data_IF_205845949807
#
_entry.id   IF_205845949807
#
_cell.length_a   1.000
_cell.length_b   1.000
_cell.length_c   1.000
_cell.angle_alpha   90.00
_cell.angle_beta   90.00
_cell.angle_gamma   90.00
#
_symmetry.space_group_name_H-M   'P 1'
#
loop_
_entity.id
_entity.type
_entity.pdbx_description
1 polymer ?
#
# COMPACT_ATOMS: atom_id res chain seq x y z
N UNK A 1 -23.88 0.93 28.37
CA UNK A 1 -22.64 0.94 29.48
C UNK A 1 -21.07 0.95 28.64
N UNK A 2 -21.05 -0.54 28.53
CA UNK A 2 -19.75 -0.77 28.08
C UNK A 2 -19.36 -0.54 26.59
N UNK A 3 -20.23 0.33 26.09
CA UNK A 3 -19.35 1.01 24.85
C UNK A 3 -18.25 2.11 25.14
N UNK A 4 -19.14 2.75 25.96
CA UNK A 4 -18.91 4.44 26.80
C UNK A 4 -18.08 4.28 27.61
N UNK A 5 -17.58 3.31 28.22
CA UNK A 5 -16.63 3.21 29.08
C UNK A 5 -15.17 2.43 28.53
N UNK A 6 -15.46 1.83 27.57
CA UNK A 6 -14.25 1.36 26.33
C UNK A 6 -13.94 2.72 25.63
N UNK A 7 -15.02 3.65 25.80
CA UNK A 7 -14.23 5.03 24.69
C UNK A 7 -14.00 5.48 25.69
N UNK A 8 -14.09 5.80 26.21
CA UNK A 8 -13.50 6.58 27.55
C UNK A 8 -12.06 6.61 28.02
N UNK A 9 -11.93 5.32 28.10
CA UNK A 9 -10.57 4.02 28.60
C UNK A 9 -9.52 4.62 27.64
N UNK A 10 -9.98 3.95 26.52
CA UNK A 10 -8.97 4.60 25.17
C UNK A 10 -8.90 5.58 25.10
N UNK A 11 -9.76 6.67 25.13
CA UNK A 11 -9.23 8.34 25.23
C UNK A 11 -8.14 8.75 26.50
N UNK A 12 -8.41 8.61 27.58
CA UNK A 12 -7.57 8.28 28.84
C UNK A 12 -6.00 7.45 28.56
N UNK A 13 -6.13 6.48 27.49
CA UNK A 13 -4.63 5.62 27.02
C UNK A 13 -4.02 6.15 26.02
N UNK A 14 -4.86 6.69 25.60
CA UNK A 14 -4.44 7.52 23.88
C UNK A 14 -4.01 9.39 24.46
N UNK A 15 -4.29 9.63 25.43
CA UNK A 15 -4.07 10.73 26.18
C UNK A 15 -2.82 10.58 27.35
N UNK A 16 -2.64 9.58 28.03
CA UNK A 16 -1.65 9.18 28.69
C UNK A 16 -0.53 8.99 27.66
N UNK A 17 -0.83 8.28 26.69
CA UNK A 17 0.43 7.82 25.90
C UNK A 17 0.91 8.82 24.58
N UNK A 18 0.50 10.34 24.91
CA UNK A 18 0.44 11.36 23.99
C UNK A 18 0.43 11.11 22.17
N UNK A 19 -0.84 10.14 21.85
CA UNK A 19 -1.30 9.78 20.69
C UNK A 19 -1.97 10.62 20.19
N UNK A 20 -2.36 12.22 20.61
CA UNK A 20 -3.43 13.11 20.28
C UNK A 20 -2.66 14.18 18.91
N UNK A 21 -1.16 13.32 18.75
CA UNK A 21 -0.83 14.38 18.16
C UNK A 21 -0.96 14.30 16.85
N UNK A 22 -1.99 14.64 16.53
CA UNK A 22 -3.35 14.54 15.01
C UNK A 22 -2.49 15.62 14.69
N UNK A 23 -1.94 15.83 12.94
CA UNK A 23 -1.71 17.15 12.52
C UNK A 23 -3.00 17.34 11.33
N UNK A 24 -3.92 17.96 11.85
CA UNK A 24 -5.22 18.44 11.15
C UNK A 24 -3.90 19.33 10.29
N UNK A 25 -4.05 18.69 8.41
CA UNK A 25 -3.33 19.77 7.57
C UNK A 25 -4.13 19.55 6.34
N UNK A 26 -5.57 20.05 6.39
CA UNK A 26 -6.33 19.96 5.56
C UNK A 26 -6.15 20.43 3.75
N UNK A 27 -5.90 19.57 3.10
CA UNK A 27 -5.45 20.22 1.16
C UNK A 27 -6.36 21.97 1.42
N UNK A 28 -5.17 22.47 0.77
CA UNK A 28 -5.22 24.11 0.30
C UNK A 28 -6.58 24.07 -0.68
N UNK A 29 -7.86 25.16 -0.69
CA UNK A 29 -8.49 25.01 -1.43
C UNK A 29 -8.34 25.08 -3.25
N UNK A 30 -7.63 24.37 -3.47
CA UNK A 30 -6.90 24.35 -4.96
C UNK A 30 -7.62 23.12 -5.60
N UNK A 31 -8.17 23.25 -6.84
CA UNK A 31 -8.44 22.22 -8.12
C UNK A 31 -7.62 20.84 -7.73
N UNK A 32 -6.20 20.81 -7.81
CA UNK A 32 -5.04 20.08 -8.16
C UNK A 32 -5.32 19.13 -6.81
N UNK A 33 -5.08 19.86 -5.70
CA UNK A 33 -5.35 19.03 -4.27
C UNK A 33 -6.52 18.00 -4.42
N UNK A 34 -7.51 18.33 -5.00
CA UNK A 34 -8.79 17.84 -4.60
C UNK A 34 -8.94 16.35 -6.20
N UNK A 35 -8.50 17.02 -7.34
CA UNK A 35 -8.34 16.02 -8.40
C UNK A 35 -7.59 14.43 -8.07
N UNK A 36 -6.57 15.16 -7.25
CA UNK A 36 -5.21 13.94 -7.04
C UNK A 36 -6.09 13.02 -5.61
N UNK A 37 -7.20 13.73 -4.60
CA UNK A 37 -7.64 13.13 -3.53
C UNK A 37 -8.72 11.55 -4.30
N UNK A 38 -9.24 12.66 -5.44
CA UNK A 38 -10.58 11.72 -5.75
C UNK A 38 -10.07 10.48 -6.43
N UNK A 39 -9.15 11.12 -7.35
CA UNK A 39 -8.33 9.82 -7.96
C UNK A 39 -7.84 8.97 -7.17
N UNK A 40 -7.26 9.08 -6.24
CA UNK A 40 -6.56 8.24 -5.03
C UNK A 40 -7.63 7.35 -4.54
N UNK A 41 -8.75 7.67 -4.19
CA UNK A 41 -9.77 7.16 -4.08
C UNK A 41 -10.58 6.32 -4.84
N UNK A 42 -10.45 6.84 -5.97
CA UNK A 42 -10.85 5.41 -7.43
C UNK A 42 -10.13 4.60 -7.45
N UNK A 43 -8.52 4.87 -7.95
CA UNK A 43 -7.77 3.92 -7.74
C UNK A 43 -7.45 3.10 -6.60
N UNK A 44 -7.32 3.60 -5.28
CA UNK A 44 -7.32 2.39 -4.30
C UNK A 44 -8.78 1.77 -3.61
N UNK A 45 -10.40 2.10 -3.49
CA UNK A 45 -10.97 1.43 -3.71
C UNK A 45 -11.44 0.77 -4.89
N UNK A 46 -10.62 0.88 -6.35
CA UNK A 46 -11.34 -0.20 -7.17
C UNK A 46 -10.76 -1.83 -7.15
N UNK A 47 -12.08 -2.50 -7.34
CA UNK A 47 -13.08 -2.26 -8.38
C UNK A 47 -14.26 -2.74 -7.28
N UNK A 48 -14.02 -2.22 -6.09
CA UNK A 48 -15.25 -2.58 -5.04
C UNK A 48 -16.31 -1.44 -5.01
N UNK A 49 -15.75 -0.08 -4.93
CA UNK A 49 -16.58 0.96 -4.91
C UNK A 49 -17.60 0.89 -5.88
N UNK A 50 -17.51 0.38 -7.15
CA UNK A 50 -18.63 0.18 -8.30
C UNK A 50 -20.08 -0.76 -7.62
N UNK A 51 -19.55 -2.10 -6.96
CA UNK A 51 -20.50 -2.63 -6.60
C UNK A 51 -20.89 -2.34 -5.14
N UNK A 52 -19.98 -1.40 -4.19
CA UNK A 52 -21.17 -0.59 -3.41
C UNK A 52 -22.06 0.36 -3.16
N UNK A 53 -21.87 1.34 -4.55
CA UNK A 53 -22.88 2.04 -5.28
C UNK A 53 -23.92 1.02 -5.73
N UNK A 54 -23.69 0.01 -6.44
CA UNK A 54 -24.62 -0.78 -6.45
C UNK A 54 -26.03 -0.96 -5.49
N UNK A 55 -25.18 -1.73 -4.44
CA UNK A 55 -25.38 -1.89 -3.05
C UNK A 55 -26.48 -1.05 -2.75
N UNK A 56 -25.65 0.49 -2.44
CA UNK A 56 -26.44 1.19 -2.01
C UNK A 56 -27.96 2.21 -2.77
N UNK A 57 -27.75 1.73 -4.04
CA UNK A 57 -28.54 2.19 -5.13
C UNK A 57 -29.96 1.30 -5.10
N UNK A 58 -29.69 0.17 -4.84
CA UNK A 58 -30.46 -1.17 -4.97
C UNK A 58 -31.42 -1.06 -3.56
N UNK A 59 -30.52 -0.17 -2.33
CA UNK A 59 -31.70 -0.53 -0.68
C UNK A 59 -31.42 0.95 -0.78
N UNK A 60 -31.87 2.04 -1.77
CA UNK A 60 -32.21 2.98 -1.66
C UNK A 60 -33.49 3.71 -1.06
N UNK A 61 -34.73 2.61 -1.07
CA UNK A 61 -35.73 2.71 -0.40
C UNK A 61 -35.83 2.78 1.85
N UNK A 62 -34.45 1.66 2.12
CA UNK A 62 -34.42 1.51 3.13
C UNK A 62 -33.76 2.95 3.70
N UNK A 63 -33.52 3.91 2.80
CA UNK A 63 -32.44 5.11 3.48
C UNK A 63 -33.33 5.92 3.55
N UNK A 64 -34.93 5.97 3.24
CA UNK A 64 -36.18 6.85 3.63
C UNK A 64 -36.70 6.42 4.99
N UNK A 65 -36.10 5.24 5.46
CA UNK A 65 -36.24 4.89 6.78
C UNK A 65 -35.99 5.46 7.98
N UNK A 66 -36.74 5.77 9.46
CA UNK A 66 -35.91 6.69 9.98
C UNK A 66 -34.50 6.31 11.11
N UNK A 67 -34.36 4.65 10.54
CA UNK A 67 -33.18 4.30 11.37
C UNK A 67 -32.38 3.50 10.42
N UNK A 68 -31.76 3.43 9.37
CA UNK A 68 -30.85 2.99 8.44
C UNK A 68 -30.69 1.38 9.73
N UNK A 69 -30.87 -0.17 8.61
CA UNK A 69 -29.97 -0.78 9.67
C UNK A 69 -28.51 -1.04 9.72
N UNK A 70 -28.52 -1.89 10.71
CA UNK A 70 -27.29 -1.85 11.21
C UNK A 70 -26.31 -2.16 10.17
N UNK A 71 -26.64 -3.18 8.77
CA UNK A 71 -25.81 -3.91 8.13
C UNK A 71 -25.21 -2.40 6.80
N UNK A 72 -26.27 -1.46 6.99
CA UNK A 72 -25.79 -0.04 6.07
C UNK A 72 -25.13 0.73 6.46
N UNK A 73 -25.92 1.11 8.16
CA UNK A 73 -25.04 1.99 8.88
C UNK A 73 -23.62 2.31 8.70
N UNK A 74 -23.37 0.48 9.81
CA UNK A 74 -22.00 0.47 10.42
C UNK A 74 -20.95 0.61 9.41
N UNK A 75 -21.05 -0.35 8.12
CA UNK A 75 -20.28 -0.06 6.84
C UNK A 75 -19.89 1.29 6.20
N UNK A 76 -21.54 2.23 6.24
CA UNK A 76 -21.15 3.82 5.43
C UNK A 76 -20.47 4.81 6.60
N UNK A 77 -20.71 4.44 8.03
CA UNK A 77 -20.16 4.83 8.75
C UNK A 77 -18.62 4.92 9.30
N UNK A 78 -17.94 3.79 8.64
CA UNK A 78 -16.73 3.52 8.61
C UNK A 78 -16.26 3.99 7.05
N UNK A 79 -16.79 4.65 6.43
CA UNK A 79 -16.06 4.78 4.95
C UNK A 79 -16.09 6.51 4.92
N UNK A 80 -17.07 6.50 5.75
CA UNK A 80 -17.01 8.48 6.12
C UNK A 80 -16.29 8.52 6.83
N UNK A 81 -15.82 7.94 8.03
CA UNK A 81 -15.20 8.19 9.07
C UNK A 81 -13.27 8.11 8.53
N UNK A 82 -12.97 6.67 7.84
CA UNK A 82 -12.25 6.48 6.95
C UNK A 82 -11.66 7.80 6.00
N UNK A 83 -12.74 8.19 5.43
CA UNK A 83 -12.75 9.07 4.43
C UNK A 83 -12.59 10.68 4.97
N UNK A 84 -13.54 10.81 5.39
CA UNK A 84 -13.06 12.32 6.64
C UNK A 84 -11.42 12.25 6.87
N UNK A 85 -11.13 10.76 7.29
CA UNK A 85 -9.58 11.24 8.01
C UNK A 85 -8.57 11.18 6.93
N UNK A 86 -8.77 10.55 5.74
CA UNK A 86 -7.84 11.22 4.82
C UNK A 86 -7.71 12.64 4.28
N UNK A 87 -9.32 13.02 4.43
CA UNK A 87 -9.02 14.53 4.15
C UNK A 87 -9.07 15.48 4.75
N UNK A 88 -8.89 15.16 6.03
CA UNK A 88 -7.83 15.89 7.42
C UNK A 88 -6.78 16.04 7.50
N UNK A 89 -6.06 14.55 6.78
CA UNK A 89 -4.95 14.37 7.34
C UNK A 89 -3.72 14.29 6.12
N UNK A 90 -3.71 15.87 5.44
CA UNK A 90 -3.32 15.89 3.93
C UNK A 90 -2.99 14.61 3.02
N UNK A 91 -3.93 13.77 2.95
CA UNK A 91 -3.95 12.47 1.63
C UNK A 91 -3.19 10.91 2.64
N UNK A 92 -3.20 10.66 3.64
CA UNK A 92 -2.56 9.81 4.20
C UNK A 92 -3.88 8.64 3.43
N UNK A 93 -3.41 8.10 2.41
CA UNK A 93 -4.08 6.99 1.78
C UNK A 93 -3.80 5.42 2.68
N UNK A 94 -2.72 5.55 4.21
CA UNK A 94 -3.17 4.12 4.68
C UNK A 94 -4.54 4.39 5.48
N UNK A 95 -5.39 5.77 5.44
CA UNK A 95 -6.40 5.70 6.07
C UNK A 95 -7.74 5.38 5.59
N UNK A 96 -7.70 5.14 4.00
CA UNK A 96 -8.11 4.11 3.11
C UNK A 96 -8.42 2.69 3.50
N UNK A 97 -7.30 1.81 4.15
CA UNK A 97 -7.02 0.49 4.70
C UNK A 97 -8.23 0.46 5.24
N UNK A 98 -8.75 1.03 6.12
CA UNK A 98 -9.30 1.10 6.87
C UNK A 98 -10.74 0.80 6.51
N UNK A 99 -11.24 1.41 5.61
CA UNK A 99 -12.85 1.71 4.52
C UNK A 99 -12.43 0.27 3.63
N UNK A 100 -11.59 -0.28 3.53
CA UNK A 100 -11.56 -1.33 2.48
C UNK A 100 -13.00 -2.43 2.74
N UNK A 101 -12.29 -3.27 4.38
CA UNK A 101 -13.56 -3.74 4.90
C UNK A 101 -14.93 -3.64 4.49
N UNK A 102 -15.02 -2.60 5.08
CA UNK A 102 -16.42 -1.73 4.65
C UNK A 102 -16.87 -1.38 3.73
N UNK A 103 -16.39 -0.82 2.55
CA UNK A 103 -16.69 -1.29 0.82
C UNK A 103 -16.74 -2.72 0.41
N UNK A 104 -15.76 -3.67 1.10
CA UNK A 104 -16.14 -5.18 0.64
C UNK A 104 -17.70 -5.83 1.25
N UNK A 105 -17.59 -5.23 2.60
CA UNK A 105 -18.90 -5.53 2.97
C UNK A 105 -20.21 -5.50 2.18
N UNK A 106 -20.29 -3.85 1.94
CA UNK A 106 -21.31 -3.37 0.85
C UNK A 106 -21.46 -4.04 -0.76
N UNK A 107 -20.16 -4.47 -0.97
CA UNK A 107 -20.03 -5.11 -2.36
C UNK A 107 -20.37 -6.38 -2.47
N UNK A 108 -19.91 -6.90 -1.35
CA UNK A 108 -20.91 -8.40 -0.81
C UNK A 108 -22.25 -8.23 -1.42
N UNK A 109 -23.40 -8.03 -0.82
CA UNK A 109 -24.18 -7.50 -0.43
C UNK A 109 -25.21 -7.58 -2.40
N UNK A 110 -24.42 -6.81 -3.08
CA UNK A 110 -24.57 -6.52 -4.85
C UNK A 110 -24.43 -8.23 -5.33
N UNK A 111 -23.35 -8.96 -4.83
CA UNK A 111 -23.37 -9.96 -5.60
C UNK A 111 -24.73 -11.29 -6.19
N UNK A 112 -25.80 -11.43 -4.76
CA UNK A 112 -26.15 -12.20 -5.04
C UNK A 112 -27.61 -11.33 -6.19
N UNK A 113 -27.61 -10.06 -6.63
CA UNK A 113 -28.40 -9.44 -7.26
C UNK A 113 -28.08 -9.07 -8.81
N UNK A 114 -26.96 -9.94 -9.19
CA UNK A 114 -25.92 -9.56 -10.22
C UNK A 114 -26.85 -10.98 -11.22
N UNK A 115 -27.02 -10.70 -12.17
CA UNK A 115 -28.22 -11.63 -13.55
C UNK A 115 -26.80 -12.15 -14.00
N UNK A 116 -26.90 -13.50 -14.38
CA UNK A 116 -25.65 -14.90 -14.79
C UNK A 116 -24.99 -14.43 -15.85
N UNK A 117 -25.33 -12.95 -16.54
CA UNK A 117 -24.26 -12.81 -17.82
C UNK A 117 -23.27 -11.67 -17.28
N UNK A 118 -23.88 -11.04 -16.08
CA UNK A 118 -22.52 -10.14 -15.29
C UNK A 118 -21.51 -11.03 -14.41
N UNK A 119 -22.22 -12.04 -13.00
CA UNK A 119 -21.29 -13.24 -13.32
C UNK A 119 -20.17 -14.01 -14.03
N UNK A 120 -20.78 -14.38 -15.12
CA UNK A 120 -20.00 -15.18 -16.47
C UNK A 120 -18.83 -14.08 -16.89
N UNK A 121 -19.37 -12.54 -16.77
CA UNK A 121 -18.29 -11.43 -17.23
C UNK A 121 -17.23 -11.33 -16.52
N UNK A 122 -17.40 -11.24 -15.08
CA UNK A 122 -16.28 -11.12 -13.73
C UNK A 122 -15.86 -12.37 -14.07
N UNK A 123 -16.32 -13.54 -14.25
CA UNK A 123 -15.28 -14.64 -13.96
C UNK A 123 -14.51 -14.72 -15.47
N UNK A 124 -14.90 -14.56 -16.49
CA UNK A 124 -14.10 -14.23 -17.65
C UNK A 124 -12.72 -13.00 -17.67
N UNK A 125 -13.76 -11.90 -17.26
CA UNK A 125 -12.41 -11.01 -16.94
C UNK A 125 -11.55 -11.50 -15.77
N UNK A 126 -11.74 -11.81 -14.58
CA UNK A 126 -10.77 -12.14 -13.87
C UNK A 126 -9.48 -13.80 -14.17
N UNK A 127 -10.32 -14.45 -14.73
CA UNK A 127 -9.41 -15.63 -15.45
C UNK A 127 -8.35 -14.52 -16.74
N UNK A 128 -8.83 -13.85 -17.23
CA UNK A 128 -7.73 -13.64 -18.71
C UNK A 128 -7.01 -12.54 -17.71
N UNK A 129 -7.36 -11.41 -16.90
CA UNK A 129 -6.34 -10.31 -16.17
C UNK A 129 -5.47 -10.93 -15.51
N UNK A 130 -6.24 -11.92 -14.54
CA UNK A 130 -4.97 -12.62 -13.33
C UNK A 130 -4.11 -14.08 -14.20
N UNK A 131 -4.41 -14.44 -15.15
CA UNK A 131 -3.72 -15.19 -15.89
C UNK A 131 -2.59 -14.66 -16.53
N UNK A 132 -3.08 -13.80 -17.35
CA UNK A 132 -2.11 -12.61 -18.37
C UNK A 132 -1.00 -11.83 -16.77
N UNK A 133 -1.61 -11.14 -15.75
CA UNK A 133 -0.61 -10.59 -14.60
C UNK A 133 0.53 -11.57 -13.91
N UNK A 134 -0.07 -12.69 -13.74
CA UNK A 134 0.74 -14.02 -13.35
C UNK A 134 1.86 -14.06 -14.30
N UNK A 135 1.36 -14.27 -15.42
CA UNK A 135 2.45 -14.96 -16.30
C UNK A 135 3.20 -13.53 -16.68
N UNK A 136 3.10 -12.35 -16.65
CA UNK A 136 3.91 -11.03 -16.51
C UNK A 136 4.41 -11.02 -15.25
N UNK A 137 4.27 -11.32 -14.34
CA UNK A 137 5.10 -11.70 -12.91
C UNK A 137 6.50 -12.23 -13.28
N UNK A 138 6.10 -13.73 -13.81
CA UNK A 138 6.67 -14.48 -14.12
C UNK A 138 7.82 -14.01 -14.97
N UNK A 139 7.55 -13.86 -16.06
CA UNK A 139 8.14 -13.66 -17.47
C UNK A 139 9.08 -12.08 -17.60
N UNK A 140 8.18 -11.20 -16.47
CA UNK A 140 9.64 -9.96 -15.86
C UNK A 140 10.49 -10.35 -14.93
N UNK A 141 10.27 -11.84 -13.84
CA UNK A 141 11.01 -12.25 -12.77
C UNK A 141 12.45 -12.74 -13.58
N UNK A 142 11.62 -13.88 -14.50
CA UNK A 142 12.54 -14.47 -15.13
C UNK A 142 13.74 -13.89 -15.89
N UNK A 143 13.52 -13.11 -16.93
CA UNK A 143 14.22 -12.09 -17.63
C UNK A 143 15.22 -11.43 -16.06
N UNK A 144 14.82 -11.07 -15.17
CA UNK A 144 15.54 -10.24 -14.47
C UNK A 144 16.65 -11.41 -13.08
N UNK A 145 16.11 -12.55 -13.36
CA UNK A 145 16.91 -13.32 -12.90
C UNK A 145 18.23 -13.60 -13.86
N UNK A 146 17.57 -13.99 -15.51
CA UNK A 146 18.48 -15.19 -15.91
C UNK A 146 19.36 -13.73 -17.46
N UNK A 147 18.66 -12.49 -17.38
CA UNK A 147 19.24 -11.44 -18.21
C UNK A 147 18.63 -11.25 -19.41
N UNK A 148 17.77 -12.48 -19.45
CA UNK A 148 17.13 -12.77 -20.86
C UNK A 148 15.91 -13.11 -21.01
N UNK A 149 15.31 -12.18 -22.08
CA UNK A 149 15.40 -11.03 -22.70
C UNK A 149 16.25 -9.93 -22.30
N UNK A 150 16.68 -9.59 -22.48
CA UNK A 150 17.91 -8.05 -22.31
C UNK A 150 16.85 -6.64 -21.92
N UNK A 151 15.67 -6.53 -22.73
CA UNK A 151 15.01 -5.27 -23.01
C UNK A 151 14.24 -5.50 -21.58
N UNK A 152 13.50 -6.48 -21.05
CA UNK A 152 12.95 -6.56 -19.62
C UNK A 152 13.93 -6.23 -18.83
N UNK A 153 15.11 -7.18 -18.96
CA UNK A 153 16.34 -7.36 -17.64
C UNK A 153 17.21 -5.87 -17.92
N UNK A 154 17.19 -5.40 -18.12
CA UNK A 154 17.91 -3.84 -18.26
C UNK A 154 16.49 -2.58 -17.72
N UNK A 155 15.64 -2.94 -17.99
CA UNK A 155 14.53 -2.46 -17.37
C UNK A 155 14.49 -2.87 -15.95
N UNK A 156 14.59 -3.48 -15.23
CA UNK A 156 14.72 -4.05 -13.84
C UNK A 156 15.82 -3.47 -13.51
N UNK A 157 17.19 -3.58 -13.47
CA UNK A 157 18.42 -3.29 -13.31
C UNK A 157 18.62 -1.55 -13.36
N UNK A 158 17.94 -1.10 -14.11
CA UNK A 158 17.72 0.61 -14.28
C UNK A 158 16.73 0.85 -13.11
N UNK A 159 15.60 0.31 -13.00
CA UNK A 159 14.76 0.45 -11.86
C UNK A 159 15.48 0.46 -10.23
N UNK A 160 16.23 -0.46 -10.24
CA UNK A 160 17.15 -0.95 -9.21
C UNK A 160 18.05 -1.21 -9.26
N UNK A 161 19.14 -0.11 -9.44
CA UNK A 161 20.36 0.09 -9.49
C UNK A 161 21.27 -0.50 -8.56
N UNK A 162 22.50 -1.00 -8.56
CA UNK A 162 22.83 -2.25 -7.55
C UNK A 162 22.41 -3.44 -7.24
N UNK A 163 20.95 -3.83 -7.72
CA UNK A 163 20.81 -5.02 -6.81
C UNK A 163 20.40 -6.03 -8.39
N UNK A 164 21.27 -7.14 -7.19
CA UNK A 164 21.52 -7.82 -8.29
C UNK A 164 20.60 -9.35 -7.35
N UNK A 165 19.45 -9.95 -8.46
CA UNK A 165 18.49 -10.31 -8.12
C UNK A 165 19.62 -11.47 -8.11
N UNK A 166 19.00 -12.67 -6.98
CA UNK A 166 19.51 -14.49 -6.82
C UNK A 166 18.05 -14.97 -6.44
N UNK A 167 18.85 -16.31 -7.79
CA UNK A 167 17.49 -17.14 -7.52
C UNK A 167 17.12 -17.72 -5.95
N UNK A 168 16.60 -18.20 -6.02
CA UNK A 168 16.05 -19.18 -4.39
C UNK A 168 14.84 -20.08 -4.60
N UNK A 169 15.78 -21.22 -4.37
CA UNK A 169 14.53 -22.46 -4.51
C UNK A 169 13.36 -22.69 -3.88
N UNK A 170 13.15 -22.27 -2.50
CA UNK A 170 12.14 -22.22 -1.86
C UNK A 170 10.73 -20.81 -2.13
N UNK A 171 11.54 -19.88 -2.97
CA UNK A 171 10.45 -18.41 -3.41
C UNK A 171 10.06 -18.91 -4.78
N UNK A 172 10.64 -19.46 -5.68
CA UNK A 172 10.47 -20.20 -6.85
C UNK A 172 9.56 -21.64 -6.51
N UNK A 173 9.93 -22.38 -5.83
CA UNK A 173 8.76 -23.19 -5.29
C UNK A 173 7.20 -22.78 -4.98
N UNK A 174 7.38 -21.75 -4.22
CA UNK A 174 6.34 -21.20 -3.37
C UNK A 174 5.40 -20.38 -4.33
N UNK A 175 5.89 -19.99 -5.63
CA UNK A 175 5.37 -19.05 -6.46
C UNK A 175 4.91 -20.16 -7.62
N UNK A 176 5.63 -21.26 -7.55
CA UNK A 176 5.17 -22.63 -8.93
C UNK A 176 3.66 -23.47 -8.02
N UNK A 177 3.96 -23.35 -6.59
CA UNK A 177 2.61 -23.97 -6.23
C UNK A 177 1.28 -22.97 -6.11
N UNK A 178 1.55 -21.63 -5.94
CA UNK A 178 0.63 -20.87 -6.50
C UNK A 178 0.29 -20.45 -7.66
N UNK A 179 1.02 -20.82 -8.67
CA UNK A 179 0.48 -20.85 -9.74
C UNK A 179 -0.33 -22.35 -10.16
N UNK A 180 0.14 -23.20 -9.92
CA UNK A 180 -0.26 -24.61 -9.75
C UNK A 180 -1.94 -24.85 -9.17
N UNK A 181 -2.01 -23.81 -8.23
CA UNK A 181 -3.12 -23.49 -7.39
C UNK A 181 -4.17 -22.76 -7.78
N UNK A 182 -4.04 -22.00 -8.68
CA UNK A 182 -4.68 -20.88 -9.58
C UNK A 182 -5.13 -21.82 -10.73
N UNK A 183 -4.17 -22.39 -11.33
CA UNK A 183 -4.56 -23.31 -12.51
C UNK A 183 -5.73 -24.88 -12.58
N UNK A 184 -5.65 -25.14 -10.84
CA UNK A 184 -6.41 -26.18 -10.52
C UNK A 184 -7.89 -25.29 -10.17
N UNK A 185 -7.77 -24.16 -9.55
CA UNK A 185 -8.71 -23.16 -8.97
C UNK A 185 -9.81 -23.14 -10.70
N UNK A 186 -9.05 -22.54 -11.71
CA UNK A 186 -9.76 -22.19 -12.96
C UNK A 186 -10.37 -23.50 -13.75
N UNK A 187 -9.54 -24.62 -13.27
CA UNK A 187 -9.87 -26.23 -13.88
C UNK A 187 -11.41 -26.59 -13.07
N UNK A 188 -11.18 -26.19 -11.69
CA UNK A 188 -12.52 -26.34 -10.84
C UNK A 188 -13.72 -25.71 -11.05
N UNK A 189 -13.25 -24.56 -11.33
CA UNK A 189 -14.24 -23.61 -11.50
C UNK A 189 -14.95 -24.06 -13.01
N UNK A 190 -14.31 -24.15 -14.10
CA UNK A 190 -15.01 -24.50 -15.42
C UNK A 190 -15.68 -25.76 -15.75
N UNK A 191 -15.90 -26.71 -14.49
CA UNK A 191 -16.06 -27.69 -14.39
C UNK A 191 -17.79 -27.66 -14.69
N UNK A 192 -18.29 -28.16 -15.29
CA UNK A 192 -20.19 -27.96 -15.96
C UNK A 192 -20.99 -28.58 -14.54
N UNK A 193 -20.76 -29.24 -13.27
CA UNK A 193 -21.50 -29.46 -12.44
C UNK A 193 -21.68 -28.70 -11.05
N UNK A 194 -21.85 -28.11 -10.90
CA UNK A 194 -21.55 -27.26 -9.51
C UNK A 194 -22.84 -26.32 -9.49
N UNK A 195 -23.58 -26.07 -8.03
CA UNK A 195 -24.21 -24.79 -8.00
C UNK A 195 -24.21 -23.89 -7.10
N UNK A 196 -24.49 -22.49 -7.82
CA UNK A 196 -24.16 -21.39 -8.36
C UNK A 196 -23.97 -20.10 -7.33
N UNK A 197 -24.33 -20.67 -5.89
CA UNK A 197 -24.28 -19.53 -4.95
C UNK A 197 -23.05 -18.49 -4.74
N UNK A 198 -21.82 -18.49 -5.03
CA UNK A 198 -20.49 -17.83 -4.36
C UNK A 198 -19.73 -18.08 -5.74
N UNK A 199 -20.17 -18.03 -6.79
CA UNK A 199 -19.05 -18.22 -7.81
C UNK A 199 -18.60 -17.60 -8.46
N UNK A 200 -18.88 -16.42 -8.65
CA UNK A 200 -18.30 -14.95 -9.21
C UNK A 200 -17.32 -14.38 -8.32
N UNK A 201 -16.55 -15.12 -6.99
CA UNK A 201 -16.04 -14.26 -6.50
C UNK A 201 -14.56 -15.26 -6.22
N UNK A 202 -15.26 -16.52 -6.68
CA UNK A 202 -13.86 -17.14 -6.34
C UNK A 202 -13.02 -17.05 -7.27
N UNK A 203 -12.82 -16.86 -8.47
CA UNK A 203 -11.88 -16.25 -9.71
C UNK A 203 -11.36 -15.02 -9.15
N UNK A 204 -11.51 -14.14 -9.26
CA UNK A 204 -11.12 -12.78 -8.64
C UNK A 204 -10.10 -12.99 -7.12
N UNK A 205 -10.77 -13.44 -5.88
CA UNK A 205 -10.10 -13.67 -5.16
C UNK A 205 -9.07 -14.59 -5.09
N UNK A 206 -9.08 -16.13 -5.77
CA UNK A 206 -7.86 -16.60 -6.09
C UNK A 206 -6.90 -15.93 -7.04
N UNK A 207 -7.22 -15.06 -7.87
CA UNK A 207 -6.37 -14.58 -8.59
C UNK A 207 -5.90 -13.68 -8.09
N UNK A 208 -6.33 -12.60 -6.97
CA UNK A 208 -5.75 -11.56 -6.16
C UNK A 208 -4.77 -12.40 -4.93
N UNK A 209 -4.90 -13.64 -4.62
CA UNK A 209 -4.08 -14.09 -4.10
C UNK A 209 -3.20 -14.66 -4.43
N UNK A 210 -3.22 -15.31 -5.79
CA UNK A 210 -1.55 -15.50 -6.84
C UNK A 210 -1.36 -14.83 -7.00
N UNK A 211 -1.64 -13.51 -7.65
CA UNK A 211 -0.78 -12.65 -7.54
C UNK A 211 0.13 -11.83 -6.70
N UNK A 212 -0.60 -11.93 -5.26
CA UNK A 212 -0.20 -11.30 -4.21
C UNK A 212 1.51 -12.29 -3.61
N UNK A 213 0.87 -13.49 -3.62
CA UNK A 213 1.96 -14.85 -3.35
C UNK A 213 3.28 -14.68 -4.74
N UNK A 214 3.17 -14.38 -6.10
CA UNK A 214 3.82 -14.15 -6.59
C UNK A 214 4.86 -12.93 -5.86
N UNK A 215 4.39 -11.99 -6.09
CA UNK A 215 4.78 -10.64 -5.65
C UNK A 215 5.73 -11.05 -4.34
N UNK A 216 4.89 -11.50 -3.18
CA UNK A 216 5.69 -11.70 -2.05
C UNK A 216 6.44 -12.68 -1.90
N UNK A 217 6.56 -13.77 -2.89
CA UNK A 217 7.53 -14.66 -3.27
C UNK A 217 8.91 -14.11 -4.12
N UNK A 218 8.85 -14.16 -5.30
CA UNK A 218 9.31 -13.60 -6.35
C UNK A 218 10.01 -12.37 -6.13
N UNK A 219 9.32 -11.60 -5.64
CA UNK A 219 9.98 -10.09 -5.54
C UNK A 219 10.14 -10.08 -4.33
N UNK A 220 10.02 -10.37 -3.38
CA UNK A 220 10.09 -9.88 -1.86
C UNK A 220 11.53 -9.01 -1.62
N UNK A 221 12.86 -9.86 -2.47
CA UNK A 221 13.80 -9.20 -2.33
C UNK A 221 14.26 -7.78 -3.21
N UNK A 222 13.52 -7.73 -4.19
CA UNK A 222 13.56 -6.09 -4.67
C UNK A 222 12.88 -5.37 -3.75
N UNK A 223 11.62 -5.64 -3.49
CA UNK A 223 10.74 -5.00 -3.03
C UNK A 223 11.16 -4.49 -1.56
N UNK A 224 11.98 -5.21 -0.78
CA UNK A 224 12.66 -5.04 0.55
C UNK A 224 14.00 -4.04 0.18
N UNK A 225 14.80 -4.20 -1.16
CA UNK A 225 15.63 -3.58 -1.42
C UNK A 225 15.71 -1.88 -1.73
N UNK A 226 14.24 -1.40 -2.59
CA UNK A 226 13.80 -0.79 -2.85
C UNK A 226 13.40 0.23 -2.04
N UNK A 227 12.53 -0.20 -0.85
CA UNK A 227 11.72 -0.03 0.18
C UNK A 227 12.51 0.27 1.82
N UNK A 228 13.62 -0.42 1.54
CA UNK A 228 14.25 -0.60 3.28
C UNK A 228 15.78 0.46 3.09
N UNK A 229 15.70 1.37 4.24
CA UNK A 229 16.70 2.17 4.44
C UNK A 229 17.93 1.57 4.61
N UNK A 230 17.79 0.47 4.99
CA UNK A 230 19.07 -0.92 5.37
C UNK A 230 20.05 -0.35 4.30
N UNK A 231 20.44 -0.69 3.09
CA UNK A 231 21.36 -0.52 2.39
C UNK A 231 21.81 1.32 2.29
N UNK A 232 21.11 2.18 2.16
CA UNK A 232 21.36 3.74 2.13
C UNK A 232 22.11 3.54 3.68
N UNK A 233 21.71 3.09 4.77
CA UNK A 233 22.05 3.83 6.06
C UNK A 233 23.75 3.01 6.43
N UNK A 234 23.86 1.59 5.60
CA UNK A 234 25.12 0.57 5.86
C UNK A 234 26.00 1.73 4.98
N UNK A 235 25.66 2.49 3.45
CA UNK A 235 26.40 2.72 2.59
C UNK A 235 27.28 4.30 3.29
N UNK A 236 25.99 5.10 4.23
CA UNK A 236 26.38 6.45 4.62
C UNK A 236 27.36 6.00 5.85
N UNK A 237 26.63 5.00 7.01
CA UNK A 237 27.91 3.98 8.02
C UNK A 237 29.43 3.93 7.37
N UNK A 238 29.14 3.46 6.06
CA UNK A 238 30.50 2.81 5.76
C UNK A 238 31.28 4.37 5.01
N UNK A 239 31.09 4.92 4.03
CA UNK A 239 31.22 6.22 4.09
C UNK A 239 32.08 7.13 5.36
N UNK A 240 31.56 7.15 6.31
CA UNK A 240 31.63 8.02 7.33
C UNK A 240 32.77 7.44 8.14
N UNK A 241 32.55 5.73 8.38
CA UNK A 241 33.72 4.92 9.20
C UNK A 241 34.92 5.16 8.61
N UNK A 242 34.73 4.90 7.39
CA UNK A 242 36.69 5.48 6.09
C UNK A 242 36.96 6.65 6.57
N UNK A 243 36.76 7.84 7.28
CA UNK A 243 37.01 8.95 7.70
C UNK A 243 37.95 8.96 9.12
N UNK A 244 38.39 7.66 9.53
CA UNK A 244 38.21 7.45 11.10
C UNK A 244 37.38 8.03 12.70
N UNK A 245 37.11 9.02 12.19
CA UNK A 245 36.46 9.25 13.37
C UNK A 245 34.63 9.23 13.25
N UNK A 246 33.98 8.64 14.08
CA UNK A 246 32.57 9.03 14.01
C UNK A 246 32.08 10.50 14.16
N UNK A 247 31.27 10.87 13.33
CA UNK A 247 30.78 12.50 13.41
C UNK A 247 29.96 12.72 15.11
N UNK A 248 30.49 13.97 16.16
CA UNK A 248 29.85 13.82 16.81
C UNK A 248 28.55 14.23 16.57
N UNK A 249 27.92 14.86 15.71
CA UNK A 249 26.83 15.17 15.39
C UNK A 249 27.07 15.36 13.66
N UNK A 250 25.17 15.00 13.42
CA UNK A 250 25.08 15.50 12.00
C UNK A 250 23.69 16.25 11.76
N UNK A 251 23.76 16.68 11.09
CA UNK A 251 22.48 17.66 11.52
C UNK A 251 21.57 17.02 9.72
N UNK A 252 20.31 16.80 10.11
CA UNK A 252 19.45 16.31 9.28
C UNK A 252 18.52 17.62 8.57
N UNK A 253 17.77 17.79 7.14
CA UNK A 253 17.51 18.85 6.61
C UNK A 253 16.61 17.89 5.83
N UNK A 254 15.16 18.44 5.44
CA UNK A 254 14.34 18.02 4.51
C UNK A 254 14.01 16.48 4.22
N UNK A 255 14.10 15.47 6.09
CA UNK A 255 14.33 14.24 5.13
C UNK A 255 12.65 13.94 6.49
N UNK A 256 11.93 12.95 5.80
CA UNK A 256 10.84 12.56 6.79
C UNK A 256 11.36 11.84 8.28
N UNK A 257 10.36 11.76 9.25
CA UNK A 257 10.38 11.22 10.12
C UNK A 257 10.83 9.94 10.35
N UNK A 258 10.03 9.02 9.40
CA UNK A 258 10.67 7.96 9.25
C UNK A 258 11.89 7.37 8.82
N UNK A 259 12.42 8.34 7.68
CA UNK A 259 13.59 8.00 7.12
C UNK A 259 14.68 8.75 8.15
N UNK A 260 14.45 9.91 9.34
CA UNK A 260 15.24 10.07 10.15
C UNK A 260 15.87 8.62 11.27
N UNK A 261 14.47 8.39 11.87
CA UNK A 261 14.21 7.07 12.50
C UNK A 261 15.19 5.51 12.36
N UNK A 262 14.58 5.28 10.92
CA UNK A 262 15.83 4.36 9.96
C UNK A 262 17.12 4.51 10.38
N UNK A 263 17.29 5.51 9.84
CA UNK A 263 18.47 6.23 9.45
C UNK A 263 19.17 6.35 11.13
N UNK A 264 18.68 6.74 11.84
CA UNK A 264 19.16 6.48 13.40
C UNK A 264 19.47 5.15 13.74
N UNK A 265 18.29 3.95 13.61
CA UNK A 265 18.10 2.72 13.82
C UNK A 265 19.02 2.09 13.29
N UNK A 266 19.96 2.36 11.98
CA UNK A 266 20.47 1.19 11.22
C UNK A 266 22.11 1.61 11.17
N UNK A 267 22.11 3.25 11.11
CA UNK A 267 23.53 3.81 11.29
C UNK A 267 24.02 4.31 12.54
N UNK A 268 23.03 3.95 13.87
CA UNK A 268 23.67 4.62 15.02
C UNK A 268 24.19 6.05 14.83
N UNK A 269 24.30 6.81 13.72
CA UNK A 269 24.60 8.41 13.55
C UNK A 269 23.93 8.82 14.84
N UNK A 270 24.25 10.01 15.57
CA UNK A 270 23.86 11.12 16.40
C UNK A 270 23.01 12.02 15.28
N UNK A 271 22.07 12.26 14.67
CA UNK A 271 21.52 12.93 14.22
C UNK A 271 20.68 13.87 14.74
N UNK A 272 20.27 15.29 14.38
CA UNK A 272 20.24 15.94 15.44
C UNK A 272 19.33 17.01 14.35
N UNK A 273 18.15 17.47 14.25
CA UNK A 273 17.13 18.47 13.74
C UNK A 273 17.31 19.92 13.85
N UNK A 274 18.22 19.86 14.89
CA UNK A 274 18.70 21.11 15.50
C UNK A 274 19.54 22.21 14.53
N UNK A 275 19.06 23.52 14.41
CA UNK A 275 19.34 23.98 12.99
C UNK A 275 20.54 25.02 13.51
N UNK A 276 20.59 25.09 15.21
CA UNK A 276 22.02 26.16 15.68
C UNK A 276 22.29 25.29 16.48
N UNK A 277 22.78 23.78 15.63
CA UNK A 277 24.03 23.17 15.94
C UNK A 277 24.48 22.87 14.70
N UNK A 278 26.12 23.48 15.15
CA UNK A 278 26.97 23.76 14.23
C UNK A 278 27.83 22.00 13.69
N UNK A 279 27.30 21.57 13.22
CA UNK A 279 27.65 19.74 12.91
C UNK A 279 28.39 19.64 11.83
N UNK A 280 29.43 18.82 11.75
CA UNK A 280 30.67 19.02 10.42
C UNK A 280 29.95 18.78 9.21
N UNK A 281 28.85 17.83 9.40
CA UNK A 281 28.08 16.89 8.37
C UNK A 281 26.33 17.63 7.80
N UNK A 282 25.93 17.45 7.22
CA UNK A 282 24.52 17.56 6.47
C UNK A 282 24.12 16.53 5.74
N UNK A 283 22.89 15.59 6.15
CA UNK A 283 22.42 14.69 5.72
C UNK A 283 20.68 15.65 5.18
N UNK A 284 20.64 15.56 3.60
CA UNK A 284 19.39 15.85 2.89
C UNK A 284 19.40 15.21 1.74
N UNK A 285 18.20 15.30 1.42
CA UNK A 285 17.91 14.88 0.09
C UNK A 285 18.25 15.58 -0.91
N UNK A 286 19.63 14.84 -2.37
CA UNK A 286 19.40 15.24 -3.31
C UNK A 286 18.99 16.58 -3.98
N UNK A 287 17.69 16.49 -4.25
CA UNK A 287 16.59 17.81 -4.53
C UNK A 287 16.54 18.53 -3.98
N UNK A 288 16.97 18.61 -2.94
CA UNK A 288 17.41 20.03 -1.53
C UNK A 288 18.32 20.68 -2.34
N UNK A 289 19.36 19.85 -2.18
CA UNK A 289 21.17 20.56 -3.07
C UNK A 289 20.79 22.21 -3.17
N UNK A 290 20.36 22.34 -4.12
CA UNK A 290 20.19 23.83 -4.99
C UNK A 290 19.52 24.46 -4.31
N UNK A 291 18.83 24.14 -2.98
CA UNK A 291 17.98 25.41 -1.96
C UNK A 291 19.30 25.37 -1.05
N UNK A 292 19.93 24.73 -0.32
CA UNK A 292 20.71 24.84 0.68
C UNK A 292 21.42 26.08 0.79
N UNK A 293 22.40 26.80 -0.05
CA UNK A 293 22.58 27.90 0.03
C UNK A 293 21.96 29.17 0.52
N UNK A 294 20.61 29.23 0.33
CA UNK A 294 19.71 29.86 0.58
C UNK A 294 19.28 29.60 2.25
N UNK A 295 19.50 28.72 2.46
CA UNK A 295 18.78 28.26 3.99
C UNK A 295 19.87 28.76 5.22
N UNK A 296 21.05 28.17 4.54
CA UNK A 296 22.07 28.11 5.55
C UNK A 296 23.47 29.08 5.60
N UNK A 297 23.16 30.05 4.50
CA UNK A 297 24.07 31.32 4.60
C UNK A 297 25.45 30.62 4.11
N UNK A 298 25.91 29.23 4.07
CA UNK A 298 27.15 29.11 3.23
C UNK A 298 27.76 29.91 2.59
N UNK A 299 28.89 30.48 3.23
CA UNK A 299 29.95 31.34 2.42
C UNK A 299 31.10 30.60 2.29
#
# INVERSE_FOLDING_TARGET
>A
MGIVTLLLLSAVLASWLDLWRWRIDPPPMRWVPWRNWIRMHLWFCWPVWPFTLWTLWGWRHQWRQALPSRHIALPLGMIFISTLGTLLTNRNDTLLLLALPAYAALAAFALPTFRRSVGAFVDWFSLILFSLAGSYIWFVWIAAVTGVPERPAARVYRMLEGFTPRFKWGMFLLGLLATLAWGALVRWRTMRLRPAIWKSMILPAGGVGMCWVLLTSLWLPALNYTKSYVPVARSISHMMGAEQHMPACVQVYALEDAQITALMYYSQLPLTRNKAASCPWLLTHEKTLPILPHVFDMQ
#
